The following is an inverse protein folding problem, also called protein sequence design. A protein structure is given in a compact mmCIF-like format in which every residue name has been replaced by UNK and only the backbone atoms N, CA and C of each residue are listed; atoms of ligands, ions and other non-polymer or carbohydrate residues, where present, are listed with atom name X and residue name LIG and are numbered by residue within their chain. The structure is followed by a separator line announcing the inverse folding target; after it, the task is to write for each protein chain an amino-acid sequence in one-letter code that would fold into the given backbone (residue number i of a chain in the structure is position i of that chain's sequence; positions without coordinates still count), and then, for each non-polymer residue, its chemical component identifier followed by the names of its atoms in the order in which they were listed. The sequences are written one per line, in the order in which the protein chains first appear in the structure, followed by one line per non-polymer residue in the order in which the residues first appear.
data_IF_140274421857
#
_entry.id   IF_140274421857
#
_cell.length_a   1.000
_cell.length_b   1.000
_cell.length_c   1.000
_cell.angle_alpha   90.00
_cell.angle_beta   90.00
_cell.angle_gamma   90.00
#
_symmetry.space_group_name_H-M   'P 1'
#
loop_
_entity.id
_entity.type
_entity.pdbx_description
1 polymer ?
#
# COMPACT_ATOMS: atom_id res chain seq x y z
N UNK A 1 -11.68 32.56 21.67
CA UNK A 1 -11.36 31.66 22.66
C UNK A 1 -12.55 30.38 22.61
N UNK A 2 -12.05 29.41 21.88
CA UNK A 2 -13.34 28.27 20.99
C UNK A 2 -13.41 27.35 22.40
N UNK A 3 -14.41 27.11 22.89
CA UNK A 3 -15.01 26.05 24.22
C UNK A 3 -14.90 24.82 23.56
N UNK A 4 -13.52 24.44 24.18
CA UNK A 4 -12.87 23.07 24.23
C UNK A 4 -13.98 22.57 25.19
N UNK A 5 -14.40 21.46 25.37
CA UNK A 5 -15.10 20.90 26.02
C UNK A 5 -16.51 20.77 26.27
N UNK A 6 -17.62 20.53 25.19
CA UNK A 6 -18.94 19.79 25.54
C UNK A 6 -18.64 18.41 26.33
N UNK A 7 -17.65 18.57 27.66
CA UNK A 7 -17.68 17.43 28.42
C UNK A 7 -18.95 16.79 28.75
N UNK A 8 -19.19 15.43 28.92
CA UNK A 8 -20.15 15.05 30.06
C UNK A 8 -20.23 16.05 31.38
N UNK A 9 -21.13 16.47 31.75
CA UNK A 9 -21.17 17.14 32.63
C UNK A 9 -21.18 15.82 34.19
N UNK A 10 -20.62 16.39 35.38
CA UNK A 10 -20.47 15.04 36.04
C UNK A 10 -21.64 14.46 36.71
N UNK A 11 -21.49 13.42 37.41
CA UNK A 11 -22.77 12.86 37.43
C UNK A 11 -23.99 13.81 38.26
N UNK A 12 -22.72 14.44 39.83
CA UNK A 12 -23.45 14.95 40.70
C UNK A 12 -23.73 15.98 40.36
N UNK A 13 -23.35 17.31 38.92
CA UNK A 13 -23.68 18.09 38.16
C UNK A 13 -25.20 17.97 37.45
N UNK A 14 -25.01 17.04 36.76
CA UNK A 14 -26.11 16.54 35.86
C UNK A 14 -27.26 16.17 37.17
N UNK A 15 -27.25 15.16 38.51
CA UNK A 15 -28.44 15.06 39.70
C UNK A 15 -28.78 16.37 39.60
N UNK A 16 -27.75 17.47 40.36
CA UNK A 16 -27.93 18.75 40.68
C UNK A 16 -29.12 19.34 39.77
N UNK A 17 -28.94 19.57 38.45
CA UNK A 17 -29.38 20.03 37.56
C UNK A 17 -31.31 19.20 37.49
N UNK A 18 -31.21 18.22 37.50
CA UNK A 18 -32.79 17.22 37.73
C UNK A 18 -33.20 17.50 38.77
N UNK A 19 -32.18 17.56 39.98
CA UNK A 19 -33.30 17.41 41.41
C UNK A 19 -33.65 19.28 42.09
N UNK A 20 -32.72 19.70 41.89
CA UNK A 20 -32.72 21.35 42.22
C UNK A 20 -33.29 22.43 41.43
N UNK A 21 -33.27 22.18 39.77
CA UNK A 21 -33.27 23.41 39.10
C UNK A 21 -34.37 23.72 38.26
N UNK A 22 -35.28 22.15 37.45
CA UNK A 22 -36.01 22.36 36.60
C UNK A 22 -37.11 21.49 36.88
N UNK A 23 -37.04 20.18 36.20
CA UNK A 23 -37.99 19.02 36.54
C UNK A 23 -38.92 18.71 37.19
N UNK A 24 -38.12 18.30 38.27
CA UNK A 24 -39.12 17.97 39.69
C UNK A 24 -39.86 19.21 40.10
N UNK A 25 -39.63 20.11 40.30
CA UNK A 25 -39.78 21.17 40.41
C UNK A 25 -41.03 21.56 39.69
N UNK A 26 -41.23 21.84 38.46
CA UNK A 26 -42.59 21.70 37.71
C UNK A 26 -43.36 20.60 38.01
N UNK A 27 -42.59 18.93 37.96
CA UNK A 27 -43.86 18.56 38.00
C UNK A 27 -44.37 18.13 39.36
N UNK A 28 -43.97 18.18 40.58
CA UNK A 28 -44.53 18.44 41.92
C UNK A 28 -45.07 19.39 41.78
N UNK A 29 -45.57 20.46 41.30
CA UNK A 29 -46.52 21.57 41.54
C UNK A 29 -47.76 21.72 41.26
N UNK A 30 -48.79 20.24 40.48
CA UNK A 30 -49.75 19.83 40.62
C UNK A 30 -50.23 18.91 41.40
N UNK A 31 -49.50 18.39 41.95
CA UNK A 31 -49.16 17.50 43.18
C UNK A 31 -49.03 18.30 44.19
N UNK A 32 -48.75 19.37 44.76
CA UNK A 32 -48.60 20.33 45.86
C UNK A 32 -49.54 21.04 46.23
N UNK A 33 -50.24 21.78 44.58
CA UNK A 33 -51.40 22.48 44.75
C UNK A 33 -52.51 21.37 45.20
N UNK A 34 -52.33 20.44 44.64
CA UNK A 34 -53.72 19.41 44.73
C UNK A 34 -53.96 18.93 46.28
N UNK A 35 -52.82 18.91 46.74
CA UNK A 35 -52.22 18.65 48.08
C UNK A 35 -53.13 19.56 49.62
N UNK A 36 -52.35 21.15 48.86
CA UNK A 36 -52.88 22.52 49.79
C UNK A 36 -54.19 22.85 49.56
N UNK A 37 -55.08 22.79 48.34
CA UNK A 37 -56.41 22.47 48.06
C UNK A 37 -57.18 22.00 48.96
N UNK A 38 -56.38 20.31 49.28
CA UNK A 38 -57.32 19.47 49.67
C UNK A 38 -57.46 19.78 51.57
N UNK A 39 -55.87 19.79 51.94
CA UNK A 39 -55.12 19.89 53.42
C UNK A 39 -55.43 21.16 54.23
N UNK A 40 -54.80 22.32 53.38
CA UNK A 40 -54.97 24.20 53.77
C UNK A 40 -56.10 24.13 55.00
N UNK A 41 -56.30 24.74 55.56
CA UNK A 41 -57.73 24.92 56.27
C UNK A 41 -58.79 26.28 55.67
N UNK A 42 -57.75 26.63 54.80
CA UNK A 42 -58.64 27.96 54.00
C UNK A 42 -59.50 27.54 53.31
N UNK A 43 -58.75 26.71 52.29
CA UNK A 43 -59.23 26.22 51.22
C UNK A 43 -59.63 24.24 51.06
N UNK A 44 -59.85 23.77 52.40
CA UNK A 44 -60.11 22.62 52.82
C UNK A 44 -61.80 22.69 52.24
N UNK A 45 -62.26 21.29 52.34
CA UNK A 45 -64.24 21.46 52.27
C UNK A 45 -64.25 21.59 53.47
N UNK A 46 -63.90 21.01 54.51
CA UNK A 46 -64.58 22.17 55.62
C UNK A 46 -64.67 23.30 55.91
N UNK A 47 -63.94 24.24 55.79
CA UNK A 47 -64.23 25.67 55.37
C UNK A 47 -64.79 26.17 54.23
N UNK A 48 -65.32 25.56 53.64
CA UNK A 48 -66.11 25.49 52.34
C UNK A 48 -67.85 25.04 52.66
N UNK A 49 -67.67 23.61 53.33
CA UNK A 49 -68.67 23.05 53.90
C UNK A 49 -70.06 24.06 55.23
N UNK A 50 -71.20 23.78 54.95
CA UNK A 50 -71.98 24.49 55.41
C UNK A 50 -71.62 24.52 57.01
N UNK A 51 -72.18 25.01 58.11
CA UNK A 51 -72.25 25.18 59.10
C UNK A 51 -73.52 25.06 59.91
N UNK A 52 -73.85 23.53 59.85
CA UNK A 52 -75.13 23.58 60.49
C UNK A 52 -74.94 24.13 61.71
N UNK A 53 -75.64 25.58 61.94
CA UNK A 53 -75.49 26.12 63.16
C UNK A 53 -76.41 25.40 64.45
N UNK A 54 -76.26 24.66 65.60
CA UNK A 54 -76.91 24.59 66.35
C UNK A 54 -78.15 25.28 67.65
N UNK A 55 -79.08 25.73 66.51
CA UNK A 55 -79.67 27.10 67.18
C UNK A 55 -81.08 26.68 67.60
N UNK A 56 -82.46 26.85 68.13
CA UNK A 56 -83.65 26.85 68.51
C UNK A 56 -84.40 27.82 67.47
N UNK A 57 -85.52 27.70 67.40
CA UNK A 57 -86.25 28.20 66.58
C UNK A 57 -86.65 30.10 66.65
N UNK A 58 -86.52 30.69 65.86
CA UNK A 58 -86.87 32.49 66.20
C UNK A 58 -88.23 32.34 66.07
N UNK A 59 -88.93 33.92 67.04
CA UNK A 59 -89.94 34.26 67.28
C UNK A 59 -90.28 35.17 65.60
N UNK A 60 -91.73 34.60 65.08
CA UNK A 60 -92.30 34.93 64.26
C UNK A 60 -92.32 36.36 63.41
N UNK A 61 -92.24 37.16 64.11
CA UNK A 61 -92.18 38.61 63.22
C UNK A 61 -90.88 39.23 62.81
N UNK A 62 -89.81 38.59 62.99
CA UNK A 62 -88.87 38.81 62.55
C UNK A 62 -88.10 37.83 61.43
N UNK A 63 -88.90 36.96 61.08
CA UNK A 63 -88.81 35.39 60.31
C UNK A 63 -88.70 36.00 58.92
N UNK A 64 -89.26 36.94 58.02
CA UNK A 64 -89.20 36.84 56.66
C UNK A 64 -87.75 37.61 56.51
N UNK A 65 -87.37 38.77 57.04
CA UNK A 65 -86.11 39.64 56.49
C UNK A 65 -84.63 38.36 56.80
N UNK A 66 -85.27 37.55 58.13
CA UNK A 66 -83.83 36.99 58.27
C UNK A 66 -83.87 35.55 57.59
N UNK A 67 -85.08 35.13 56.90
CA UNK A 67 -85.50 33.97 56.15
C UNK A 67 -84.79 34.36 54.78
N UNK A 68 -85.41 35.68 53.64
CA UNK A 68 -84.63 36.01 52.60
C UNK A 68 -83.12 35.93 52.95
N UNK A 69 -82.55 36.95 54.21
CA UNK A 69 -81.09 37.25 54.50
C UNK A 69 -80.03 35.32 54.53
N UNK A 70 -81.39 34.39 55.25
CA UNK A 70 -80.59 33.19 55.15
C UNK A 70 -80.46 32.33 54.17
N UNK A 71 -81.50 32.42 53.16
CA UNK A 71 -81.86 31.88 51.49
C UNK A 71 -80.74 32.30 50.69
N UNK A 72 -80.16 33.77 50.87
CA UNK A 72 -78.93 34.26 50.24
C UNK A 72 -78.04 33.91 50.48
N UNK A 73 -77.72 33.57 51.69
CA UNK A 73 -76.58 33.13 52.61
C UNK A 73 -75.74 31.47 51.80
N UNK A 74 -77.48 30.61 51.81
CA UNK A 74 -77.24 29.29 51.64
C UNK A 74 -76.89 29.51 49.84
N UNK A 75 -77.73 30.34 48.92
CA UNK A 75 -77.59 30.58 47.66
C UNK A 75 -75.64 30.55 47.67
N UNK A 76 -74.86 31.83 48.30
CA UNK A 76 -73.75 31.92 47.93
C UNK A 76 -72.73 30.71 48.58
N UNK A 77 -73.30 29.98 49.44
CA UNK A 77 -72.97 28.68 49.92
C UNK A 77 -73.04 27.14 48.85
N UNK A 78 -73.97 27.20 48.43
CA UNK A 78 -74.05 26.16 47.19
C UNK A 78 -72.57 26.59 46.55
N UNK A 79 -72.48 28.06 45.42
CA UNK A 79 -71.84 28.60 45.03
C UNK A 79 -70.64 28.03 44.85
N UNK A 80 -70.05 28.19 45.87
CA UNK A 80 -68.70 28.34 46.81
C UNK A 80 -68.44 26.60 46.47
N UNK A 81 -69.46 25.82 46.72
CA UNK A 81 -69.57 24.19 47.20
C UNK A 81 -68.54 24.23 45.60
N UNK A 82 -69.65 24.63 44.45
CA UNK A 82 -69.65 24.31 43.41
C UNK A 82 -68.26 24.76 42.57
N UNK A 83 -67.95 25.93 43.06
CA UNK A 83 -66.56 26.56 42.67
C UNK A 83 -65.23 25.81 42.95
N UNK A 84 -65.78 25.06 44.43
CA UNK A 84 -64.48 24.36 44.81
C UNK A 84 -64.52 23.03 44.44
N UNK A 85 -65.14 22.72 43.94
CA UNK A 85 -65.52 21.16 42.99
C UNK A 85 -64.84 21.09 41.52
N UNK A 86 -64.87 22.29 40.73
CA UNK A 86 -64.96 22.55 39.42
C UNK A 86 -63.06 23.15 39.90
N UNK A 87 -62.74 23.83 40.49
CA UNK A 87 -61.14 24.03 40.92
C UNK A 87 -60.51 23.01 41.02
N UNK A 88 -61.10 21.71 42.49
CA UNK A 88 -60.47 20.50 42.87
C UNK A 88 -60.31 19.58 41.04
N UNK A 89 -61.13 19.77 40.59
CA UNK A 89 -61.67 19.10 39.09
C UNK A 89 -60.46 19.36 37.91
N UNK A 90 -60.78 20.55 38.09
CA UNK A 90 -59.24 21.04 36.87
C UNK A 90 -58.17 20.77 37.24
N UNK A 91 -57.59 20.71 38.77
CA UNK A 91 -56.30 20.60 39.48
C UNK A 91 -56.23 18.92 38.69
N UNK A 92 -56.85 17.93 39.21
CA UNK A 92 -56.85 16.79 39.03
C UNK A 92 -56.38 16.22 37.48
N UNK A 93 -57.37 17.08 36.66
CA UNK A 93 -57.01 17.08 35.05
C UNK A 93 -55.69 17.53 35.12
N UNK A 94 -55.15 18.64 35.10
CA UNK A 94 -53.67 19.01 35.57
C UNK A 94 -52.68 17.50 36.30
N UNK A 95 -53.07 17.32 36.82
CA UNK A 95 -52.03 16.02 37.67
C UNK A 95 -52.30 15.17 36.67
N UNK A 96 -53.03 14.75 36.19
CA UNK A 96 -53.39 13.28 35.04
C UNK A 96 -52.71 13.76 33.83
N UNK A 97 -52.58 15.19 33.00
CA UNK A 97 -51.61 15.34 32.19
C UNK A 97 -50.58 14.85 32.95
N UNK A 98 -49.67 15.64 33.58
CA UNK A 98 -48.48 15.58 34.29
C UNK A 98 -48.03 13.99 34.60
N UNK A 99 -48.88 13.44 34.82
CA UNK A 99 -48.05 11.75 35.39
C UNK A 99 -48.38 11.28 33.71
N UNK A 100 -49.15 11.59 32.44
CA UNK A 100 -49.09 10.99 31.05
C UNK A 100 -47.96 11.15 31.20
N UNK A 101 -47.40 12.66 30.44
CA UNK A 101 -46.49 13.70 30.05
C UNK A 101 -45.11 12.67 30.68
N UNK A 102 -45.09 12.33 32.25
CA UNK A 102 -43.54 11.94 32.66
C UNK A 102 -43.73 10.39 32.28
N UNK A 103 -44.28 9.80 32.37
CA UNK A 103 -44.93 8.32 31.94
C UNK A 103 -43.89 8.63 30.04
N UNK A 104 -44.82 9.25 29.48
CA UNK A 104 -44.20 9.30 28.01
C UNK A 104 -42.53 9.54 27.82
N UNK A 105 -42.38 10.51 28.80
CA UNK A 105 -40.87 11.06 28.72
C UNK A 105 -40.28 9.80 28.98
N UNK A 106 -40.49 8.95 30.04
CA UNK A 106 -39.87 8.03 30.92
C UNK A 106 -39.61 6.59 29.57
N UNK A 107 -40.54 6.64 29.35
CA UNK A 107 -40.94 5.76 27.77
C UNK A 107 -39.68 5.58 26.75
N UNK A 108 -40.05 7.10 26.04
CA UNK A 108 -39.04 7.08 25.42
C UNK A 108 -37.62 7.72 25.78
N UNK A 109 -37.09 7.99 26.80
CA UNK A 109 -36.08 7.77 27.21
C UNK A 109 -35.19 6.44 27.43
N UNK A 110 -36.45 5.45 28.04
CA UNK A 110 -35.91 3.91 27.76
C UNK A 110 -35.55 3.31 26.54
N UNK A 111 -36.72 3.64 25.62
CA UNK A 111 -36.43 3.25 24.10
C UNK A 111 -35.29 4.07 23.44
N UNK A 112 -34.67 5.13 23.69
CA UNK A 112 -33.51 6.19 23.36
C UNK A 112 -32.45 5.72 24.08
N UNK A 113 -32.31 5.20 25.41
CA UNK A 113 -31.34 4.41 26.14
C UNK A 113 -30.94 3.18 25.31
N UNK A 114 -32.27 2.49 24.58
CA UNK A 114 -31.93 1.08 24.30
C UNK A 114 -31.23 1.71 22.67
N UNK A 115 -31.71 2.22 22.06
CA UNK A 115 -30.87 2.75 20.71
C UNK A 115 -29.53 3.19 20.94
N UNK A 116 -29.22 4.03 21.99
CA UNK A 116 -27.87 4.49 22.30
C UNK A 116 -26.95 3.19 22.35
N UNK A 117 -27.42 2.29 23.49
CA UNK A 117 -26.91 0.79 23.71
C UNK A 117 -26.08 0.01 22.25
N UNK A 118 -27.55 -0.11 21.60
CA UNK A 118 -26.91 -0.97 20.46
C UNK A 118 -26.06 -0.57 19.11
N UNK A 119 -26.90 0.92 19.27
CA UNK A 119 -25.53 1.88 18.30
C UNK A 119 -23.78 2.11 18.71
N UNK A 120 -23.95 1.84 20.11
CA UNK A 120 -22.61 2.04 21.30
C UNK A 120 -21.78 0.91 20.75
N UNK A 121 -22.62 -0.38 20.60
CA UNK A 121 -21.94 -2.27 20.23
C UNK A 121 -21.63 -2.18 19.11
N UNK A 122 -22.52 -1.63 18.02
CA UNK A 122 -22.40 -1.41 17.03
C UNK A 122 -20.80 -0.60 16.20
N UNK A 123 -20.51 0.36 17.34
CA UNK A 123 -19.57 1.19 16.67
C UNK A 123 -18.47 0.56 17.30
N UNK A 124 -18.56 -0.27 18.80
CA UNK A 124 -16.99 -0.86 19.16
C UNK A 124 -17.06 -2.05 18.28
N UNK A 125 -17.61 -2.64 17.52
CA UNK A 125 -17.60 -3.65 16.21
C UNK A 125 -16.87 -3.11 15.39
N UNK A 126 -17.15 -1.84 14.70
CA UNK A 126 -16.54 -1.12 13.80
C UNK A 126 -15.12 -0.68 13.81
N UNK A 127 -14.94 0.23 15.46
CA UNK A 127 -13.67 -0.15 15.73
C UNK A 127 -13.00 -1.22 15.79
N UNK A 128 -13.36 -2.54 16.49
CA UNK A 128 -12.61 -3.41 16.25
C UNK A 128 -12.45 -3.94 14.98
N UNK A 129 -13.31 -4.29 13.85
CA UNK A 129 -13.03 -4.33 12.43
C UNK A 129 -11.63 -3.18 11.99
N UNK A 130 -11.95 -2.09 12.25
CA UNK A 130 -10.84 -0.97 11.63
C UNK A 130 -9.70 -1.44 12.13
N UNK A 131 -9.68 -2.01 13.27
CA UNK A 131 -7.69 -2.42 14.37
C UNK A 131 -7.37 -3.60 13.32
N UNK A 132 -8.35 -4.39 13.52
CA UNK A 132 -7.95 -5.93 12.91
C UNK A 132 -7.47 -5.64 11.41
N UNK A 133 -8.03 -4.36 10.42
CA UNK A 133 -7.93 -4.28 8.60
C UNK A 133 -6.63 -3.59 9.20
N UNK A 134 -6.29 -2.82 9.88
CA UNK A 134 -4.85 -2.40 9.98
C UNK A 134 -3.67 -3.13 10.45
N UNK A 135 -4.19 -3.89 11.40
CA UNK A 135 -3.04 -5.20 11.26
C UNK A 135 -2.61 -5.79 10.21
N UNK A 136 -4.08 -6.53 9.29
CA UNK A 136 -3.22 -7.08 8.45
C UNK A 136 -2.92 -6.26 7.03
N UNK A 137 -2.68 -5.34 7.08
CA UNK A 137 -2.22 -4.00 6.17
C UNK A 137 -0.87 -3.80 6.84
N UNK A 138 -0.23 -3.21 7.96
CA UNK A 138 1.07 -3.92 8.50
C UNK A 138 1.59 -5.01 8.12
N UNK A 139 0.98 -6.40 7.91
CA UNK A 139 1.79 -7.41 7.87
C UNK A 139 1.65 -7.05 6.12
N UNK A 140 1.18 -7.04 5.52
CA UNK A 140 0.92 -6.82 3.90
C UNK A 140 1.85 -5.78 3.97
N UNK A 141 2.16 -4.87 4.36
CA UNK A 141 3.08 -3.70 4.07
C UNK A 141 4.39 -4.18 4.07
N UNK A 142 4.69 -4.74 5.30
CA UNK A 142 6.27 -5.65 5.92
C UNK A 142 6.44 -6.82 4.88
N UNK A 143 5.66 -7.70 4.23
CA UNK A 143 5.57 -8.58 3.14
C UNK A 143 6.24 -7.55 1.95
N UNK A 144 5.39 -6.52 1.67
CA UNK A 144 5.89 -5.77 0.26
C UNK A 144 7.34 -5.06 0.46
N UNK A 145 7.40 -4.63 1.59
CA UNK A 145 9.04 -4.55 1.81
C UNK A 145 9.70 -5.40 1.53
N UNK A 146 9.73 -6.58 2.45
CA UNK A 146 10.84 -7.46 1.77
C UNK A 146 11.00 -8.05 0.07
N UNK A 147 9.72 -8.28 -0.48
CA UNK A 147 9.65 -8.63 -1.55
C UNK A 147 9.90 -7.23 -2.59
N UNK A 148 9.97 -6.21 -2.10
CA UNK A 148 10.84 -4.83 -2.84
C UNK A 148 12.46 -4.91 -2.66
N UNK A 149 12.83 -5.39 -1.48
CA UNK A 149 14.43 -5.17 -0.96
C UNK A 149 14.91 -6.40 -2.00
N UNK A 150 14.15 -7.70 -2.41
CA UNK A 150 14.60 -8.74 -3.21
C UNK A 150 14.75 -8.27 -4.57
N UNK A 151 13.53 -7.43 -4.78
CA UNK A 151 13.50 -6.98 -6.49
C UNK A 151 14.60 -5.65 -6.42
N UNK A 152 15.24 -5.10 -5.26
CA UNK A 152 16.46 -4.16 -5.48
C UNK A 152 17.57 -4.79 -5.92
N UNK A 153 17.84 -5.95 -4.83
CA UNK A 153 18.77 -6.56 -4.84
C UNK A 153 19.18 -7.32 -6.27
N UNK A 154 17.86 -8.03 -7.40
CA UNK A 154 18.06 -8.68 -8.35
C UNK A 154 18.38 -7.64 -9.75
N UNK A 155 17.83 -6.13 -9.16
CA UNK A 155 18.01 -4.70 -9.99
C UNK A 155 19.40 -4.91 -10.14
N UNK A 156 20.86 -4.59 -8.67
CA UNK A 156 21.67 -4.40 -8.57
C UNK A 156 22.86 -5.32 -9.52
N UNK A 157 21.96 -6.93 -9.10
CA UNK A 157 22.85 -7.97 -9.67
C UNK A 157 22.59 -7.61 -11.29
N UNK A 158 21.88 -7.76 -11.38
CA UNK A 158 21.17 -7.20 -13.39
C UNK A 158 22.36 -6.27 -13.89
N UNK A 159 21.88 -4.94 -13.11
CA UNK A 159 22.86 -3.78 -13.09
C UNK A 159 24.65 -4.60 -13.55
N UNK A 160 25.01 -5.05 -12.11
CA UNK A 160 26.38 -5.83 -12.37
C UNK A 160 26.84 -6.94 -13.41
N UNK A 161 25.83 -7.61 -13.86
CA UNK A 161 25.72 -8.75 -15.38
C UNK A 161 25.71 -7.66 -16.37
N UNK A 162 24.67 -6.64 -16.63
CA UNK A 162 25.13 -5.97 -18.02
C UNK A 162 25.84 -4.63 -18.04
N UNK A 163 26.31 -4.29 -16.90
CA UNK A 163 27.22 -2.92 -17.18
C UNK A 163 28.74 -3.56 -17.25
N UNK A 164 28.63 -4.79 -16.92
CA UNK A 164 30.14 -4.93 -16.74
C UNK A 164 30.33 -5.55 -18.52
N UNK A 165 31.31 -4.64 -18.80
CA UNK A 165 32.01 -4.95 -20.60
C UNK A 165 32.73 -5.98 -20.97
N UNK A 166 33.05 -6.92 -19.50
CA UNK A 166 33.69 -8.03 -19.97
C UNK A 166 32.96 -8.98 -20.01
N UNK A 167 31.82 -8.97 -19.57
CA UNK A 167 30.68 -10.20 -19.94
C UNK A 167 29.76 -10.20 -21.26
N UNK A 168 30.25 -11.28 -22.02
CA UNK A 168 29.67 -10.93 -23.40
C UNK A 168 28.22 -11.43 -23.24
N UNK A 169 27.01 -11.11 -23.91
CA UNK A 169 25.63 -12.09 -24.03
C UNK A 169 25.99 -13.08 -24.15
N UNK A 170 24.97 -13.79 -23.33
CA UNK A 170 24.91 -15.43 -23.88
C UNK A 170 25.04 -16.03 -25.42
N UNK A 171 24.15 -15.35 -25.81
CA UNK A 171 24.12 -15.96 -27.61
C UNK A 171 25.60 -15.78 -28.45
N UNK A 172 26.47 -14.80 -27.97
CA UNK A 172 27.69 -14.28 -28.80
C UNK A 172 28.66 -14.94 -28.05
N UNK A 173 28.88 -15.80 -27.23
CA UNK A 173 29.73 -17.15 -26.25
C UNK A 173 29.32 -17.83 -26.90
N UNK A 174 28.31 -18.41 -26.76
CA UNK A 174 27.75 -19.73 -27.91
C UNK A 174 28.12 -19.36 -29.37
N UNK A 175 28.54 -18.61 -30.12
CA UNK A 175 28.94 -18.56 -31.18
C UNK A 175 29.99 -18.94 -31.19
N UNK A 176 31.30 -17.84 -29.54
CA UNK A 176 32.74 -17.93 -30.19
C UNK A 176 32.87 -19.10 -29.56
N UNK A 177 32.46 -20.18 -28.89
CA UNK A 177 32.31 -21.42 -28.82
C UNK A 177 32.42 -22.23 -29.69
N UNK A 178 31.54 -22.07 -30.46
CA UNK A 178 31.12 -23.20 -31.75
C UNK A 178 32.22 -22.75 -32.39
N UNK A 179 32.78 -21.95 -32.91
CA UNK A 179 33.72 -21.34 -34.00
C UNK A 179 35.24 -22.07 -33.58
N UNK A 180 35.18 -21.73 -32.06
CA UNK A 180 36.87 -22.05 -31.29
C UNK A 180 36.51 -23.37 -31.40
N UNK A 181 35.61 -24.35 -31.23
CA UNK A 181 35.48 -25.81 -30.97
C UNK A 181 36.35 -26.35 -32.59
N UNK A 182 35.64 -25.52 -33.58
CA UNK A 182 35.94 -25.80 -35.32
C UNK A 182 37.39 -25.68 -35.54
N UNK A 183 37.84 -24.59 -35.09
CA UNK A 183 38.89 -24.21 -35.49
C UNK A 183 39.84 -25.45 -34.30
N UNK A 184 39.48 -25.60 -33.27
CA UNK A 184 40.26 -27.05 -32.76
C UNK A 184 40.12 -28.32 -33.17
N UNK A 185 39.12 -28.60 -33.94
CA UNK A 185 38.82 -29.51 -34.82
C UNK A 185 39.74 -29.66 -36.11
N UNK A 186 39.81 -28.80 -36.68
CA UNK A 186 40.57 -28.27 -37.87
C UNK A 186 42.01 -28.76 -37.35
N UNK A 187 42.96 -27.79 -36.50
CA UNK A 187 44.31 -28.23 -35.79
C UNK A 187 44.25 -29.60 -35.38
N UNK A 188 42.96 -30.49 -34.97
CA UNK A 188 43.68 -31.45 -34.54
C UNK A 188 43.89 -32.40 -36.00
N UNK A 189 42.76 -32.06 -36.86
CA UNK A 189 43.17 -33.26 -38.22
C UNK A 189 43.89 -32.61 -39.07
N UNK A 190 44.84 -31.43 -38.64
CA UNK A 190 46.08 -30.61 -39.59
C UNK A 190 47.11 -31.47 -38.12
N UNK A 191 47.07 -31.87 -36.79
CA UNK A 191 47.77 -32.96 -36.62
C UNK A 191 47.74 -33.88 -36.86
N UNK A 192 46.94 -34.41 -37.07
CA UNK A 192 46.90 -35.75 -37.44
C UNK A 192 47.39 -36.18 -38.96
N UNK A 193 47.33 -35.09 -39.95
CA UNK A 193 47.67 -35.23 -41.19
C UNK A 193 49.13 -35.18 -40.93
N UNK A 194 49.92 -34.23 -40.52
CA UNK A 194 51.27 -34.30 -39.84
C UNK A 194 51.41 -35.42 -39.45
N UNK A 195 51.46 -35.76 -38.52
CA UNK A 195 51.60 -37.23 -37.82
C UNK A 195 51.42 -38.32 -39.11
N UNK A 196 50.53 -38.41 -40.02
CA UNK A 196 50.19 -38.90 -41.10
C UNK A 196 51.67 -39.34 -41.76
N UNK A 197 51.81 -37.95 -42.58
CA UNK A 197 53.03 -37.78 -43.10
C UNK A 197 54.33 -37.72 -42.44
N UNK A 198 54.64 -37.65 -41.23
CA UNK A 198 55.59 -38.20 -40.76
C UNK A 198 55.69 -39.72 -40.13
N UNK A 199 55.15 -40.12 -40.20
CA UNK A 199 54.80 -41.80 -39.99
C UNK A 199 55.41 -42.50 -41.76
N UNK A 200 54.96 -41.58 -42.89
CA UNK A 200 54.99 -42.10 -44.28
C UNK A 200 56.55 -41.59 -44.39
N UNK A 201 56.96 -40.63 -44.21
CA UNK A 201 58.32 -40.34 -44.30
C UNK A 201 59.26 -41.21 -43.48
N UNK A 202 58.94 -41.64 -42.56
CA UNK A 202 59.79 -42.36 -41.28
C UNK A 202 59.93 -44.05 -42.41
N UNK A 203 58.42 -44.76 -42.51
CA UNK A 203 58.23 -45.46 -43.33
C UNK A 203 59.73 -45.66 -45.32
N UNK A 204 59.48 -44.18 -45.77
CA UNK A 204 60.06 -44.35 -46.89
C UNK A 204 61.89 -44.08 -46.63
N UNK A 205 62.32 -43.52 -45.57
CA UNK A 205 63.58 -43.37 -45.10
C UNK A 205 63.58 -44.97 -44.57
N UNK A 206 62.70 -45.69 -43.66
CA UNK A 206 63.23 -47.18 -43.69
C UNK A 206 63.32 -47.97 -45.27
N UNK A 207 62.91 -47.38 -46.00
CA UNK A 207 62.89 -48.45 -47.33
C UNK A 207 64.16 -47.35 -47.97
N UNK A 208 64.41 -46.42 -48.04
CA UNK A 208 65.94 -46.23 -48.27
C UNK A 208 67.12 -46.54 -48.02
N UNK A 209 67.38 -46.75 -46.25
CA UNK A 209 68.25 -47.30 -45.68
C UNK A 209 68.30 -48.91 -45.95
N UNK A 210 67.26 -49.67 -46.38
CA UNK A 210 66.98 -50.66 -46.50
C UNK A 210 67.98 -51.02 -47.96
N UNK A 211 67.56 -49.93 -48.77
CA UNK A 211 67.98 -50.28 -50.44
C UNK A 211 69.66 -49.73 -49.97
N UNK A 212 70.57 -48.66 -49.22
CA UNK A 212 71.59 -48.43 -49.12
C UNK A 212 72.61 -49.53 -48.96
N UNK A 213 71.61 -50.60 -47.83
CA UNK A 213 72.47 -51.20 -46.67
C UNK A 213 72.68 -52.82 -48.24
N UNK A 214 71.69 -52.87 -48.93
CA UNK A 214 71.59 -53.50 -50.13
C UNK A 214 72.60 -53.53 -51.22
N UNK A 215 72.64 -52.13 -51.59
CA UNK A 215 73.65 -51.45 -52.31
C UNK A 215 75.35 -51.58 -51.50
N UNK A 216 75.16 -51.32 -50.50
CA UNK A 216 76.44 -51.08 -49.52
C UNK A 216 76.94 -52.98 -49.82
N UNK A 217 76.54 -53.89 -49.15
CA UNK A 217 76.31 -55.44 -49.04
C UNK A 217 76.80 -55.33 -50.86
N UNK A 218 76.14 -54.91 -51.83
CA UNK A 218 76.46 -55.27 -53.17
C UNK A 218 78.34 -54.34 -53.77
N UNK A 219 78.21 -53.25 -53.31
CA UNK A 219 79.95 -52.59 -53.14
C UNK A 219 80.64 -53.82 -52.31
N UNK A 220 80.31 -54.09 -51.46
CA UNK A 220 81.24 -55.29 -50.89
C UNK A 220 81.42 -56.87 -50.84
N UNK A 221 80.43 -56.99 -52.01
CA UNK A 221 80.97 -58.42 -52.76
C UNK A 221 80.98 -57.88 -54.10
N UNK A 222 81.27 -56.85 -54.52
CA UNK A 222 82.10 -56.22 -55.87
C UNK A 222 83.63 -56.09 -55.86
N UNK A 223 83.43 -55.02 -54.60
CA UNK A 223 84.89 -55.04 -53.85
C UNK A 223 85.63 -56.50 -53.56
N UNK A 224 84.82 -57.55 -52.77
CA UNK A 224 85.42 -59.00 -52.65
C UNK A 224 85.39 -59.18 -53.96
N UNK A 225 84.73 -59.41 -54.75
CA UNK A 225 84.82 -60.20 -56.21
C UNK A 225 86.15 -59.49 -57.11
N UNK A 226 86.19 -58.00 -56.87
CA UNK A 226 87.45 -57.40 -56.81
C UNK A 226 88.96 -57.75 -56.70
N UNK A 227 88.86 -57.82 -55.42
CA UNK A 227 90.10 -58.19 -54.63
C UNK A 227 90.61 -59.80 -54.64
N UNK A 228 89.31 -60.68 -55.32
CA UNK A 228 89.76 -62.06 -55.80
C UNK A 228 89.94 -62.37 -57.00
N UNK A 229 89.55 -61.27 -57.51
CA UNK A 229 90.28 -61.03 -59.03
C UNK A 229 91.80 -60.54 -59.08
N UNK A 230 91.99 -59.32 -58.03
CA UNK A 230 93.19 -58.90 -58.17
C UNK A 230 94.15 -59.44 -57.52
N UNK A 231 93.81 -60.22 -56.79
CA UNK A 231 94.84 -61.58 -55.69
C UNK A 231 95.33 -62.71 -56.68
N UNK A 232 95.41 -62.41 -58.13
CA UNK A 232 96.22 -63.37 -59.07
C UNK A 232 97.02 -62.31 -60.01
N UNK A 233 97.21 -61.09 -60.15
CA UNK A 233 98.54 -60.60 -60.38
C UNK A 233 98.94 -59.66 -59.54
N UNK A 234 100.48 -59.72 -59.25
CA UNK A 234 101.20 -58.75 -58.96
C UNK A 234 102.45 -59.76 -59.81
N UNK A 235 103.03 -59.04 -60.54
CA UNK A 235 104.19 -58.30 -60.52
C UNK A 235 104.84 -57.79 -62.14
N UNK A 236 105.37 -56.74 -62.27
CA UNK A 236 106.38 -56.26 -63.49
C UNK A 236 105.24 -54.56 -63.89
N UNK A 237 105.58 -53.27 -63.33
CA UNK A 237 106.95 -52.51 -63.56
C UNK A 237 107.04 -52.26 -64.82
N UNK A 238 106.72 -50.42 -64.80
CA UNK A 238 107.99 -49.42 -65.39
C UNK A 238 107.35 -48.23 -66.02
N UNK A 239 107.83 -47.43 -65.55
CA UNK A 239 107.88 -45.45 -65.88
C UNK A 239 106.98 -45.02 -67.18
N UNK A 240 107.11 -43.72 -66.91
CA UNK A 240 107.37 -42.97 -68.33
C UNK A 240 105.65 -41.95 -68.17
N UNK A 241 105.79 -40.90 -67.45
CA UNK A 241 106.09 -39.30 -67.56
C UNK A 241 104.78 -38.91 -68.47
N UNK A 242 104.80 -37.58 -68.59
CA UNK A 242 104.25 -36.54 -69.13
C UNK A 242 102.75 -36.01 -69.83
N UNK A 243 102.44 -35.43 -69.77
CA UNK A 243 102.31 -34.01 -69.25
C UNK A 243 100.93 -33.05 -70.03
N UNK A 244 100.87 -32.03 -68.82
CA UNK A 244 99.37 -31.17 -69.71
C UNK A 244 98.56 -31.18 -70.64
N UNK A 245 97.27 -31.20 -70.04
CA UNK A 245 96.93 -29.39 -69.76
C UNK A 245 95.27 -29.27 -70.18
N UNK A 246 94.71 -28.58 -69.24
CA UNK A 246 93.91 -27.70 -68.95
C UNK A 246 92.53 -27.70 -69.82
N UNK A 247 91.24 -27.24 -68.99
CA UNK A 247 89.77 -26.43 -69.63
C UNK A 247 88.99 -27.01 -68.85
N UNK A 248 88.74 -25.97 -67.32
CA UNK A 248 88.15 -25.07 -67.39
C UNK A 248 86.40 -25.22 -67.55
N UNK A 249 85.52 -24.95 -67.29
CA UNK A 249 85.16 -23.68 -66.30
C UNK A 249 83.68 -23.44 -65.30
N UNK A 250 84.04 -23.20 -63.98
CA UNK A 250 83.24 -22.48 -63.56
C UNK A 250 81.57 -22.70 -63.10
N UNK A 251 80.81 -22.93 -62.10
CA UNK A 251 80.32 -22.09 -61.27
C UNK A 251 79.99 -22.23 -60.05
N UNK A 252 81.19 -21.06 -59.01
CA UNK A 252 80.63 -20.54 -57.76
C UNK A 252 79.31 -19.93 -57.53
N UNK A 253 78.24 -20.30 -56.86
CA UNK A 253 76.76 -19.99 -55.91
C UNK A 253 76.48 -19.76 -55.23
N UNK A 254 76.93 -19.87 -54.05
CA UNK A 254 75.99 -19.11 -52.33
C UNK A 254 75.85 -18.37 -52.95
N UNK A 255 74.71 -17.48 -52.70
CA UNK A 255 74.18 -16.48 -51.90
C UNK A 255 73.22 -16.66 -50.65
N UNK A 256 73.38 -16.48 -49.56
CA UNK A 256 72.11 -16.03 -48.79
C UNK A 256 70.90 -15.89 -48.81
N UNK A 257 70.12 -16.29 -47.73
CA UNK A 257 68.82 -15.79 -47.50
C UNK A 257 68.89 -14.53 -46.87
N UNK A 258 68.03 -13.51 -47.20
CA UNK A 258 67.52 -12.32 -47.35
C UNK A 258 66.40 -11.75 -48.47
N UNK A 259 65.26 -11.69 -47.76
CA UNK A 259 63.70 -11.32 -48.30
C UNK A 259 62.61 -11.71 -47.56
N UNK A 260 62.58 -10.89 -46.51
CA UNK A 260 61.12 -11.04 -45.89
C UNK A 260 60.33 -10.12 -47.07
N UNK A 261 59.09 -10.33 -47.35
CA UNK A 261 58.14 -9.69 -47.81
C UNK A 261 56.77 -10.10 -47.30
N UNK A 262 56.02 -9.58 -46.04
CA UNK A 262 54.60 -9.72 -45.56
C UNK A 262 53.75 -8.71 -47.10
N UNK A 263 52.80 -8.97 -47.74
CA UNK A 263 51.99 -8.16 -48.26
C UNK A 263 50.83 -7.65 -47.60
N UNK A 264 51.10 -6.18 -47.17
CA UNK A 264 50.17 -5.51 -46.42
C UNK A 264 49.15 -4.79 -47.44
N UNK A 265 48.00 -5.04 -47.43
CA UNK A 265 46.68 -4.10 -48.05
C UNK A 265 46.90 -3.33 -49.31
N UNK A 266 46.01 -3.66 -49.75
CA UNK A 266 45.16 -2.49 -50.97
C UNK A 266 43.48 -2.61 -50.70
N UNK A 267 43.28 -1.30 -50.17
CA UNK A 267 42.30 -0.80 -49.94
C UNK A 267 41.90 -0.25 -51.18
N UNK A 268 40.64 -0.08 -51.60
CA UNK A 268 39.74 1.00 -52.54
C UNK A 268 38.07 0.16 -52.55
N UNK A 269 37.26 0.73 -51.51
CA UNK A 269 36.66 2.34 -51.98
C UNK A 269 36.21 1.99 -53.39
N UNK A 270 34.75 1.60 -53.19
CA UNK A 270 34.11 2.09 -54.30
C UNK A 270 32.17 2.91 -53.07
N UNK A 271 32.38 3.69 -53.19
CA UNK A 271 31.23 4.54 -52.64
C UNK A 271 30.10 4.47 -53.50
N UNK A 272 28.47 3.86 -52.60
CA UNK A 272 26.99 3.42 -53.33
C UNK A 272 26.53 3.82 -52.61
N UNK A 273 25.97 5.24 -52.16
CA UNK A 273 24.96 5.82 -51.58
C UNK A 273 23.68 4.79 -51.02
N UNK A 274 23.50 4.47 -49.81
CA UNK A 274 21.75 4.74 -49.12
C UNK A 274 21.86 4.72 -47.95
N UNK A 275 21.25 6.53 -47.90
CA UNK A 275 21.17 6.92 -46.70
C UNK A 275 19.88 6.63 -46.06
N UNK A 276 19.98 5.96 -45.12
CA UNK A 276 19.01 5.79 -44.29
C UNK A 276 18.95 6.89 -43.10
N UNK A 277 17.32 7.40 -43.20
CA UNK A 277 16.86 8.40 -42.91
C UNK A 277 16.49 7.80 -41.23
N UNK A 278 16.43 8.35 -40.05
CA UNK A 278 15.83 8.26 -39.17
C UNK A 278 14.92 9.67 -39.27
N UNK A 279 13.57 9.72 -38.82
CA UNK A 279 13.19 10.15 -38.04
C UNK A 279 12.09 9.55 -36.92
N UNK A 280 11.84 10.25 -35.90
CA UNK A 280 10.73 10.04 -34.78
C UNK A 280 9.22 9.33 -35.41
N UNK A 281 8.43 8.87 -34.71
CA UNK A 281 7.90 9.22 -33.76
C UNK A 281 7.42 8.45 -32.35
N UNK A 282 7.72 9.23 -31.30
CA UNK A 282 7.15 8.61 -30.29
C UNK A 282 5.64 8.94 -29.80
N UNK A 283 5.09 8.36 -29.20
CA UNK A 283 3.43 8.77 -28.57
C UNK A 283 2.62 7.33 -28.96
N UNK A 284 2.30 6.42 -28.18
CA UNK A 284 0.84 6.19 -28.33
C UNK A 284 1.02 5.37 -26.70
N UNK A 285 -0.17 5.56 -25.66
CA UNK A 285 -0.17 5.77 -24.17
C UNK A 285 -0.64 4.54 -23.97
N UNK A 286 -0.75 3.47 -22.57
CA UNK A 286 -1.24 2.77 -21.97
C UNK A 286 -2.66 2.78 -22.16
N UNK A 287 -2.90 1.03 -22.47
CA UNK A 287 -4.49 0.58 -22.06
C UNK A 287 -4.24 -0.79 -21.90
N UNK A 288 -3.66 -0.78 -20.09
CA UNK A 288 -4.88 -1.90 -19.25
C UNK A 288 -6.37 -2.50 -19.86
N UNK A 289 -5.47 -3.92 -19.68
CA UNK A 289 -6.03 -4.83 -19.71
C UNK A 289 -6.79 -5.58 -18.26
N UNK A 290 -8.32 -4.93 -18.58
CA UNK A 290 -8.94 -5.31 -17.52
C UNK A 290 -10.23 -6.57 -18.74
N UNK A 291 -10.23 -7.80 -17.26
CA UNK A 291 -11.00 -8.66 -17.76
C UNK A 291 -12.56 -7.93 -16.73
N UNK A 292 -13.90 -8.19 -17.08
CA UNK A 292 -14.63 -8.88 -16.13
C UNK A 292 -15.50 -9.94 -16.76
N UNK A 293 -15.41 -11.38 -16.29
CA UNK A 293 -16.51 -12.25 -16.79
C UNK A 293 -17.14 -11.58 -15.23
N UNK A 294 -18.68 -11.44 -15.51
CA UNK A 294 -19.72 -12.47 -14.45
C UNK A 294 -21.24 -12.18 -15.28
N UNK A 295 -21.46 -12.96 -15.62
CA UNK A 295 -23.37 -13.16 -15.73
C UNK A 295 -23.94 -13.15 -14.43
N UNK A 296 -24.64 -12.75 -14.06
CA UNK A 296 -25.77 -12.91 -13.54
C UNK A 296 -26.94 -12.09 -13.35
N UNK A 297 -28.31 -12.33 -13.69
CA UNK A 297 -29.24 -11.85 -14.41
C UNK A 297 -30.09 -11.33 -13.00
N UNK A 298 -30.76 -9.59 -13.20
CA UNK A 298 -31.37 -8.84 -12.42
C UNK A 298 -32.96 -9.57 -11.94
N UNK A 299 -33.14 -10.52 -10.52
CA UNK A 299 -34.50 -10.37 -10.57
C UNK A 299 -35.06 -9.42 -9.50
N UNK A 300 -36.08 -8.89 -10.34
CA UNK A 300 -37.20 -8.09 -10.42
C UNK A 300 -37.62 -7.78 -8.84
N UNK A 301 -38.08 -7.00 -8.95
CA UNK A 301 -38.56 -6.76 -6.94
C UNK A 301 -39.61 -5.15 -7.30
N UNK A 302 -40.67 -5.46 -7.57
CA UNK A 302 -41.90 -4.73 -7.35
C UNK A 302 -41.62 -4.13 -6.29
N UNK A 303 -41.83 -2.54 -6.29
CA UNK A 303 -42.04 -1.78 -5.12
C UNK A 303 -43.68 -0.80 -5.51
N UNK A 304 -44.52 -1.11 -4.61
CA UNK A 304 -45.83 -1.04 -4.55
C UNK A 304 -45.94 0.76 -5.01
N UNK A 305 -47.43 1.12 -5.61
CA UNK A 305 -48.05 1.86 -5.53
C UNK A 305 -48.58 2.30 -3.81
N UNK A 306 -48.44 3.82 -3.63
CA UNK A 306 -49.55 4.48 -2.78
C UNK A 306 -49.37 5.99 -2.25
N UNK A 307 -50.14 6.62 -2.49
CA UNK A 307 -49.98 8.12 -1.56
C UNK A 307 -50.03 9.27 -2.71
N UNK A 308 -51.12 9.82 -3.28
CA UNK A 308 -51.26 11.16 -3.95
C UNK A 308 -52.15 11.97 -2.52
N UNK A 309 -51.80 13.44 -2.81
CA UNK A 309 -52.15 14.52 -1.99
C UNK A 309 -51.48 15.28 -0.70
N UNK A 310 -50.81 16.56 -0.40
CA UNK A 310 -51.86 17.79 -1.19
C UNK A 310 -50.63 18.99 -1.02
N UNK A 311 -50.55 19.87 -2.16
CA UNK A 311 -50.59 21.46 -1.69
C UNK A 311 -49.42 22.13 -1.45
N UNK A 312 -48.68 22.48 -2.58
CA UNK A 312 -49.07 24.04 -2.41
C UNK A 312 -48.56 25.07 -1.36
N UNK A 313 -47.44 26.12 -1.37
CA UNK A 313 -46.74 27.41 -1.20
C UNK A 313 -45.64 27.80 -1.31
N UNK A 314 -45.68 28.15 -2.08
CA UNK A 314 -44.50 29.28 -2.79
C UNK A 314 -44.53 30.51 -1.47
N UNK A 315 -42.98 30.30 -1.46
CA UNK A 315 -42.06 32.07 -1.38
C UNK A 315 -41.09 31.31 -0.26
N UNK A 316 -39.97 32.64 -0.05
CA UNK A 316 -39.57 33.57 -1.30
C UNK A 316 -38.05 33.76 -0.50
N UNK A 317 -36.85 34.08 -1.13
CA UNK A 317 -35.46 34.80 -1.39
C UNK A 317 -34.76 34.91 0.29
N UNK A 318 -33.28 34.75 -0.49
CA UNK A 318 -32.41 35.50 -0.08
C UNK A 318 -31.30 34.82 -0.67
N UNK A 319 -30.87 35.74 -1.33
CA UNK A 319 -29.49 35.88 -2.11
C UNK A 319 -27.86 36.68 -1.06
N UNK A 320 -26.90 36.43 -1.18
CA UNK A 320 -26.24 37.32 -0.91
C UNK A 320 -25.26 37.88 0.28
N UNK A 321 -24.31 38.22 0.78
CA UNK A 321 -23.34 38.29 0.05
C UNK A 321 -22.00 38.07 0.57
N UNK A 322 -20.92 37.60 -0.32
CA UNK A 322 -19.60 38.25 -1.10
C UNK A 322 -19.15 39.23 0.02
N UNK A 323 -17.99 39.32 0.56
CA UNK A 323 -17.28 39.65 1.26
C UNK A 323 -15.47 39.60 1.44
N UNK A 324 -14.79 40.12 0.18
CA UNK A 324 -13.51 39.49 -0.14
C UNK A 324 -12.68 40.26 1.30
N UNK A 325 -11.60 40.49 1.48
CA UNK A 325 -10.68 41.07 1.59
C UNK A 325 -8.97 40.51 1.93
N UNK A 326 -8.22 40.27 1.30
CA UNK A 326 -6.80 40.75 1.10
C UNK A 326 -5.95 41.64 1.76
N UNK A 327 -4.90 41.14 2.80
CA UNK A 327 -3.76 42.08 3.03
C UNK A 327 -3.04 41.02 3.83
N UNK A 328 -1.47 40.27 3.66
CA UNK A 328 -0.68 40.65 3.23
C UNK A 328 0.43 40.99 4.37
N UNK A 329 1.40 40.31 5.11
CA UNK A 329 2.71 40.51 5.13
C UNK A 329 2.97 41.06 6.94
N UNK A 330 3.92 40.52 7.78
CA UNK A 330 4.29 41.05 8.48
C UNK A 330 5.13 40.05 9.27
N UNK A 331 6.33 39.35 9.22
CA UNK A 331 8.03 39.15 9.98
C UNK A 331 8.29 39.50 11.18
N UNK A 332 8.30 39.61 12.35
CA UNK A 332 9.78 39.43 12.58
C UNK A 332 9.64 39.26 14.45
N UNK A 333 10.59 38.36 14.85
CA UNK A 333 11.70 38.31 16.15
C UNK A 333 10.73 38.82 17.32
N UNK A 334 11.13 37.90 18.21
CA UNK A 334 11.24 38.33 19.68
C UNK A 334 11.30 36.89 20.74
N UNK A 335 12.48 36.32 21.33
CA UNK A 335 12.65 35.35 21.82
C UNK A 335 13.13 35.45 23.11
N UNK A 336 12.43 34.79 24.23
CA UNK A 336 13.11 34.25 26.15
C UNK A 336 12.50 32.92 26.23
N UNK A 337 13.35 32.26 26.76
CA UNK A 337 13.20 31.31 27.19
C UNK A 337 14.29 30.79 28.17
N UNK A 338 14.27 31.53 29.06
CA UNK A 338 14.75 31.24 30.72
C UNK A 338 14.71 29.27 30.95
N UNK A 339 16.02 29.25 31.15
CA UNK A 339 16.40 28.89 32.99
C UNK A 339 16.36 27.40 33.02
N UNK A 340 17.07 26.58 32.91
CA UNK A 340 17.29 25.25 33.83
C UNK A 340 17.21 25.56 34.98
N UNK A 341 17.07 25.26 35.99
CA UNK A 341 16.45 24.95 37.62
C UNK A 341 17.41 24.07 37.61
N UNK A 342 17.96 23.97 38.41
CA UNK A 342 18.96 22.78 39.64
C UNK A 342 19.09 23.21 40.85
N UNK A 343 18.03 21.75 41.44
CA UNK A 343 18.41 21.48 42.44
C UNK A 343 17.78 19.66 42.45
N UNK A 344 18.44 18.78 43.11
CA UNK A 344 17.85 17.66 43.71
C UNK A 344 19.32 16.88 43.88
N UNK A 345 19.70 16.61 44.99
CA UNK A 345 19.12 16.33 46.54
C UNK A 345 20.04 15.09 46.63
N UNK A 346 21.28 14.83 46.86
CA UNK A 346 21.94 13.63 47.48
C UNK A 346 22.45 14.06 49.33
N UNK A 347 21.32 13.73 49.84
CA UNK A 347 21.97 13.13 51.10
C UNK A 347 21.09 12.03 51.94
N UNK A 348 22.11 11.01 52.12
CA UNK A 348 21.76 9.93 52.76
C UNK A 348 23.27 9.18 53.52
N UNK A 349 23.96 9.70 54.29
CA UNK A 349 24.42 8.96 55.38
C UNK A 349 24.22 9.31 56.55
N UNK A 350 23.09 7.79 57.36
CA UNK A 350 23.83 7.46 58.92
C UNK A 350 23.23 6.37 59.00
#
# INVERSE_FOLDING_TARGET
MAIKEWGLASQEEEDALHNVSRLLAVEVRPFTRLSNRLTQAETSFESVRQVQLPSPPPDASAADEAAAAKATLEEHQVERVKAWQSEVLTELELMDYSVLRSELTMQSNRDERGRYATEKVAILEKQGHVKATIETLRVDLENAKKTLAVRKYYDELTEKITNSKMLKPRDEQALAHAKLDEEIAELKQQVQNAKDTWEERRQQFQRIDSETQKMANMIKEEKMEAERKEGMMKEGDDEGDGDTTRGDVSHIGTPRPDGGMTPVHVSQIVDSQATLKVPQDRLAPLSQRQSPAKSEAAEDTEMAESGENATDAQRDDSSGPEEGEDYEEGEHEGGHSEQADGSDGEMEER
#
